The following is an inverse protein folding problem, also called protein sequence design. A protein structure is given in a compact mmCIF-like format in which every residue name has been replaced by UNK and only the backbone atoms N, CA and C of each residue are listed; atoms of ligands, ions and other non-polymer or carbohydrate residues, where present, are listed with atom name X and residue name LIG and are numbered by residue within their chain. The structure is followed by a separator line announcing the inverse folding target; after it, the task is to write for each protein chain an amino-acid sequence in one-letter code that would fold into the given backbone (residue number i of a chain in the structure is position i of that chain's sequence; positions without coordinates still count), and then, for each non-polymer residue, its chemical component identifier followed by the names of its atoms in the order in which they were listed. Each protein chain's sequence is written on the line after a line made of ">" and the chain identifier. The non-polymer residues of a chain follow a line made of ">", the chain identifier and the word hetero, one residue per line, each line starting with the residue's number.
data_IF_818728888122
#
_entry.id   IF_818728888122
#
_cell.length_a   1.000
_cell.length_b   1.000
_cell.length_c   1.000
_cell.angle_alpha   90.00
_cell.angle_beta   90.00
_cell.angle_gamma   90.00
#
_symmetry.space_group_name_H-M   'P 1'
#
loop_
_entity.id
_entity.type
_entity.pdbx_description
1 polymer ?
#
# COMPACT_ATOMS: atom_id res chain seq x y z
N UNK A 1 -17.80 0.55 4.10
CA UNK A 1 -16.62 1.97 4.20
C UNK A 1 -14.95 1.17 4.12
N UNK A 2 -14.56 1.19 3.06
CA UNK A 2 -12.83 0.79 2.50
C UNK A 2 -12.18 1.82 3.53
N UNK A 3 -10.88 1.30 4.26
CA UNK A 3 -10.36 2.20 5.67
C UNK A 3 -8.84 1.76 5.23
N UNK A 4 -8.52 2.27 5.56
CA UNK A 4 -6.86 2.01 5.75
C UNK A 4 -6.22 2.46 6.88
N UNK A 5 -5.85 2.68 7.92
CA UNK A 5 -4.80 2.67 8.90
C UNK A 5 -3.31 1.94 8.90
N UNK A 6 -2.22 2.52 9.53
CA UNK A 6 -1.28 2.40 9.60
C UNK A 6 -0.81 0.87 9.69
N UNK A 7 -1.66 0.12 10.24
CA UNK A 7 -1.85 -1.39 10.17
C UNK A 7 -2.47 -2.44 9.85
N UNK A 8 -3.67 -2.03 9.05
CA UNK A 8 -4.17 -2.67 7.77
C UNK A 8 -5.43 -1.98 6.71
N UNK A 9 -5.88 -2.72 5.87
CA UNK A 9 -6.34 -2.31 4.90
C UNK A 9 -7.67 -3.11 4.54
N UNK A 10 -8.81 -2.41 4.91
CA UNK A 10 -10.23 -3.25 5.26
C UNK A 10 -10.02 -3.95 5.67
N UNK A 11 -10.28 -5.15 5.67
CA UNK A 11 -9.97 -6.34 6.63
C UNK A 11 -8.86 -7.06 6.65
N UNK A 12 -7.64 -6.59 6.12
CA UNK A 12 -6.34 -7.19 6.16
C UNK A 12 -5.74 -6.50 6.81
N UNK A 13 -4.55 -7.24 7.43
CA UNK A 13 -4.43 -6.63 8.55
C UNK A 13 -2.28 -7.04 8.27
N UNK A 14 -1.33 -6.36 8.87
CA UNK A 14 -0.14 -6.89 8.81
C UNK A 14 0.11 -7.98 9.94
N UNK A 15 0.65 -8.92 9.58
CA UNK A 15 1.19 -9.96 10.33
C UNK A 15 -0.11 -11.11 9.96
N UNK A 16 -1.05 -11.16 9.68
CA UNK A 16 -2.57 -12.39 9.44
C UNK A 16 -1.46 -13.19 8.38
N UNK A 17 -2.10 -14.27 8.72
CA UNK A 17 -1.25 -15.65 7.72
C UNK A 17 -1.69 -15.69 6.60
N UNK A 18 -1.07 -16.71 6.21
CA UNK A 18 -0.90 -16.75 4.31
C UNK A 18 -2.78 -17.28 4.23
N UNK A 19 -2.97 -18.47 5.03
CA UNK A 19 -4.25 -19.17 4.94
C UNK A 19 -5.30 -18.38 4.94
N UNK A 20 -5.40 -17.52 5.85
CA UNK A 20 -6.21 -16.38 6.31
C UNK A 20 -6.19 -15.35 5.22
N UNK A 21 -5.33 -15.05 4.31
CA UNK A 21 -5.72 -14.04 3.50
C UNK A 21 -5.99 -15.09 2.08
N UNK A 22 -5.30 -15.63 1.70
CA UNK A 22 -5.87 -17.10 -0.03
C UNK A 22 -7.44 -16.82 0.97
N UNK A 23 -7.85 -17.16 2.02
CA UNK A 23 -9.22 -17.81 2.66
C UNK A 23 -10.58 -16.32 1.91
N UNK A 24 -10.06 -15.17 2.41
CA UNK A 24 -10.39 -13.75 2.11
C UNK A 24 -10.40 -13.20 0.48
N UNK A 25 -9.44 -13.81 -0.46
CA UNK A 25 -9.24 -13.21 -1.39
C UNK A 25 -9.87 -14.68 -2.63
N UNK A 26 -9.93 -15.76 -1.86
CA UNK A 26 -10.97 -17.02 -2.51
C UNK A 26 -11.33 -16.72 -3.75
N UNK A 27 -12.22 -15.78 -3.47
CA UNK A 27 -13.30 -15.39 -4.44
C UNK A 27 -12.89 -14.16 -5.72
N UNK A 28 -11.51 -13.90 -5.28
CA UNK A 28 -10.80 -12.86 -6.67
C UNK A 28 -9.90 -13.53 -7.15
N UNK A 29 -9.47 -13.14 -8.56
CA UNK A 29 -8.76 -13.41 -9.23
C UNK A 29 -7.25 -12.96 -8.66
N UNK A 30 -6.21 -13.98 -8.59
CA UNK A 30 -5.10 -13.27 -8.03
C UNK A 30 -3.82 -14.21 -9.01
N UNK A 31 -2.98 -13.54 -8.58
CA UNK A 31 -1.22 -14.08 -8.95
C UNK A 31 -0.34 -14.20 -8.21
N UNK A 32 0.32 -15.08 -7.72
CA UNK A 32 1.04 -15.58 -7.02
C UNK A 32 2.48 -15.46 -7.48
N UNK A 33 3.48 -14.56 -6.81
CA UNK A 33 5.10 -13.98 -7.08
C UNK A 33 5.92 -14.57 -6.54
N UNK A 34 7.18 -16.12 -6.36
CA UNK A 34 8.05 -16.08 -5.69
C UNK A 34 9.35 -15.33 -5.42
N UNK A 35 10.08 -14.73 -4.46
CA UNK A 35 10.87 -14.22 -4.45
C UNK A 35 11.93 -15.12 -3.39
N UNK A 36 13.27 -14.32 -3.58
CA UNK A 36 13.64 -14.86 -2.77
C UNK A 36 13.15 -15.09 -0.93
N UNK A 37 13.13 -14.21 -0.27
CA UNK A 37 12.33 -14.51 1.02
C UNK A 37 11.45 -13.85 1.53
N UNK A 38 10.63 -13.42 0.31
CA UNK A 38 9.26 -13.45 0.54
C UNK A 38 8.91 -14.26 -0.90
N UNK A 39 7.22 -14.20 -0.85
CA UNK A 39 6.30 -14.30 -2.03
C UNK A 39 4.99 -13.08 -2.21
N UNK A 40 4.88 -13.06 -3.05
CA UNK A 40 3.20 -11.37 -2.97
C UNK A 40 2.32 -12.76 -3.77
N UNK A 41 1.13 -11.93 -3.26
CA UNK A 41 0.01 -12.47 -3.72
C UNK A 41 -0.85 -11.04 -4.40
N UNK A 42 -0.76 -10.68 -5.41
CA UNK A 42 -1.46 -9.68 -6.04
C UNK A 42 -2.90 -10.27 -6.49
N UNK A 43 -3.92 -9.19 -6.51
CA UNK A 43 -5.50 -9.29 -6.96
C UNK A 43 -5.21 -7.97 -7.41
N UNK A 44 -6.32 -7.26 -8.52
CA UNK A 44 -6.06 -6.06 -9.34
C UNK A 44 -6.04 -4.98 -8.54
N UNK A 45 -6.11 -4.74 -7.10
CA UNK A 45 -6.44 -3.67 -6.65
C UNK A 45 -5.63 -3.60 -5.31
N UNK A 46 -5.40 -5.08 -5.01
CA UNK A 46 -4.46 -5.65 -3.42
C UNK A 46 -2.71 -6.11 -4.04
N UNK A 47 -1.51 -5.84 -3.12
CA UNK A 47 -0.66 -6.75 -3.44
C UNK A 47 -0.31 -6.88 -1.59
N UNK A 48 -0.46 -8.72 -1.11
CA UNK A 48 0.25 -8.74 0.05
C UNK A 48 1.73 -9.04 -0.16
N UNK A 49 2.48 -8.51 0.45
CA UNK A 49 4.03 -9.50 0.59
C UNK A 49 3.76 -10.02 1.80
N UNK A 50 3.96 -11.33 2.00
CA UNK A 50 4.39 -12.56 2.94
C UNK A 50 5.60 -13.03 2.52
N UNK A 51 6.06 -12.72 4.25
CA UNK A 51 7.63 -13.23 4.73
C UNK A 51 7.37 -15.18 4.71
N UNK A 52 8.39 -15.86 3.75
CA UNK A 52 8.30 -17.25 3.95
C UNK A 52 8.48 -18.26 4.86
N UNK A 53 9.46 -17.55 5.60
CA UNK A 53 9.79 -18.56 7.07
C UNK A 53 8.50 -17.88 8.30
N UNK A 54 8.22 -16.99 8.24
CA UNK A 54 6.92 -16.48 9.18
C UNK A 54 5.65 -17.07 8.66
N UNK A 55 5.40 -17.42 7.36
CA UNK A 55 3.91 -17.12 6.40
C UNK A 55 3.26 -15.95 7.07
N UNK A 56 3.69 -15.06 6.99
CA UNK A 56 2.40 -13.74 7.63
C UNK A 56 2.79 -12.61 6.78
N UNK A 57 2.14 -11.75 6.52
CA UNK A 57 2.09 -10.59 5.75
C UNK A 57 3.08 -9.53 6.49
N UNK A 58 3.56 -9.17 5.64
CA UNK A 58 4.81 -7.79 6.27
C UNK A 58 4.06 -6.74 5.47
N UNK A 59 3.51 -6.63 4.37
CA UNK A 59 3.57 -5.24 3.34
C UNK A 59 2.14 -5.91 3.31
N UNK A 60 1.37 -4.61 3.21
CA UNK A 60 -0.09 -4.32 1.77
C UNK A 60 -0.03 -3.52 1.18
N UNK A 61 0.25 -3.15 -0.28
CA UNK A 61 0.05 -2.35 -0.79
C UNK A 61 -1.33 -2.33 -1.84
N UNK A 62 -1.87 -0.86 -1.58
CA UNK A 62 -3.06 -0.93 -2.80
C UNK A 62 -2.59 -0.03 -3.95
N UNK A 63 -3.45 -0.25 -4.91
CA UNK A 63 -3.08 0.27 -6.31
C UNK A 63 -4.25 0.40 -7.31
N UNK A 64 -4.07 0.84 -8.49
CA UNK A 64 -5.01 1.08 -9.44
C UNK A 64 -6.68 1.50 -8.84
N UNK A 65 -7.79 0.80 -9.10
CA UNK A 65 -9.00 1.07 -8.72
C UNK A 65 -9.24 0.79 -7.39
N UNK A 66 -8.19 0.86 -6.60
CA UNK A 66 -8.89 0.66 -5.00
C UNK A 66 -9.09 2.26 -5.03
N UNK A 67 -10.45 2.17 -4.26
CA UNK A 67 -11.46 3.36 -3.76
C UNK A 67 -11.00 3.79 -2.42
N UNK A 68 -10.39 2.95 -1.34
CA UNK A 68 -10.24 3.34 -0.15
C UNK A 68 -9.09 4.37 0.16
N UNK A 69 -9.50 4.89 1.35
CA UNK A 69 -8.44 6.21 1.69
C UNK A 69 -7.62 6.37 2.85
N UNK A 70 -6.46 6.51 3.46
CA UNK A 70 -5.74 7.01 4.28
C UNK A 70 -6.06 8.22 4.79
N UNK A 71 -6.95 8.24 6.45
CA UNK A 71 -7.10 9.20 6.86
C UNK A 71 -8.41 9.68 6.31
N UNK A 72 -9.08 8.95 5.59
CA UNK A 72 -10.38 8.89 4.63
C UNK A 72 -10.01 10.41 3.71
N UNK A 73 -8.89 11.03 3.39
CA UNK A 73 -9.04 11.94 2.56
C UNK A 73 -7.60 11.63 1.11
N UNK A 74 -7.08 10.85 1.78
CA UNK A 74 -5.74 10.37 0.60
C UNK A 74 -6.28 9.13 -0.07
N UNK A 75 -6.18 8.70 -1.36
CA UNK A 75 -6.30 7.74 -1.77
C UNK A 75 -5.45 7.32 -3.45
N UNK A 76 -5.76 6.50 -4.00
CA UNK A 76 -4.95 6.62 -5.45
C UNK A 76 -5.40 7.16 -6.29
N UNK A 77 -4.46 8.30 -7.09
CA UNK A 77 -4.82 9.08 -7.91
C UNK A 77 -4.61 10.70 -7.09
N UNK A 78 -5.07 10.93 -5.96
CA UNK A 78 -4.29 11.90 -4.95
C UNK A 78 -2.90 12.82 -5.15
N UNK A 79 -2.18 13.57 -4.26
CA UNK A 79 -0.95 13.67 -4.94
C UNK A 79 -0.25 14.34 -3.52
N UNK A 80 0.78 14.42 -3.74
CA UNK A 80 1.66 15.20 -2.62
C UNK A 80 1.26 16.30 -2.27
N UNK A 81 0.86 17.21 -2.98
CA UNK A 81 -0.33 18.54 -2.83
C UNK A 81 -1.28 18.02 -1.76
N UNK A 82 -2.02 17.30 -1.96
CA UNK A 82 -3.10 16.89 -1.09
C UNK A 82 -2.26 16.40 0.32
N UNK A 83 -1.54 15.72 0.68
CA UNK A 83 -0.48 15.76 1.87
C UNK A 83 -0.23 16.83 2.51
N UNK A 84 -0.24 17.58 1.76
CA UNK A 84 0.79 19.49 2.24
C UNK A 84 -0.51 19.80 2.56
N UNK A 85 -1.64 20.17 1.87
CA UNK A 85 -2.89 20.80 2.26
C UNK A 85 -3.46 20.73 3.81
N UNK A 86 -3.23 19.11 3.82
CA UNK A 86 -3.36 18.28 5.09
C UNK A 86 -2.41 18.60 6.37
N UNK A 87 -1.49 19.24 6.13
CA UNK A 87 -0.09 19.50 6.96
C UNK A 87 0.39 18.47 7.02
N UNK A 88 -0.03 16.96 6.60
CA UNK A 88 1.23 16.09 6.48
C UNK A 88 2.65 16.36 6.69
N UNK A 89 3.52 15.95 7.07
CA UNK A 89 4.95 15.88 6.44
C UNK A 89 5.49 14.63 6.47
N UNK A 90 5.93 14.61 4.68
CA UNK A 90 6.84 13.56 4.01
C UNK A 90 8.21 13.82 4.04
N UNK A 91 9.06 12.51 3.86
CA UNK A 91 10.27 11.95 3.43
C UNK A 91 10.57 11.14 2.17
N UNK A 92 11.46 11.81 1.57
CA UNK A 92 11.85 10.97 0.17
C UNK A 92 12.95 10.48 0.72
N UNK A 93 12.65 9.05 0.14
CA UNK A 93 13.75 7.91 -0.06
C UNK A 93 13.51 7.04 -1.06
N UNK A 94 14.62 6.75 -1.20
CA UNK A 94 14.83 6.36 -3.15
C UNK A 94 13.11 6.57 -3.58
N UNK A 95 12.95 6.36 -3.94
CA UNK A 95 11.49 6.19 -4.85
C UNK A 95 10.21 6.62 -4.12
N UNK A 96 10.40 6.49 -2.72
CA UNK A 96 9.25 5.78 -1.79
C UNK A 96 9.18 7.58 -0.85
N UNK A 97 7.74 7.73 -0.78
CA UNK A 97 7.48 9.20 0.49
C UNK A 97 7.05 8.35 1.71
N UNK A 98 7.56 8.62 2.59
CA UNK A 98 7.65 8.02 3.75
C UNK A 98 6.62 9.52 4.82
N UNK A 99 6.17 8.47 5.52
CA UNK A 99 5.25 9.87 6.46
C UNK A 99 5.90 9.41 8.34
N UNK A 100 6.72 10.40 8.21
CA UNK A 100 7.42 10.26 9.79
C UNK A 100 6.55 10.46 11.14
N UNK A 101 5.15 11.12 10.90
CA UNK A 101 4.22 11.00 11.50
C UNK A 101 3.10 9.72 11.51
N UNK A 102 3.46 8.90 10.69
CA UNK A 102 2.83 8.16 10.43
C UNK A 102 3.67 6.95 9.95
N UNK A 103 4.73 6.04 11.20
CA UNK A 103 5.43 5.19 10.70
C UNK A 103 5.13 3.96 9.54
N UNK A 104 5.53 3.09 8.82
CA UNK A 104 5.40 1.78 8.54
C UNK A 104 4.10 2.02 7.34
N UNK A 105 3.98 3.55 7.15
CA UNK A 105 2.76 4.45 5.61
C UNK A 105 3.83 4.96 4.47
N UNK A 106 3.77 4.24 3.68
CA UNK A 106 4.38 5.21 2.42
C UNK A 106 3.72 5.28 1.04
N UNK A 107 4.09 6.53 0.18
CA UNK A 107 3.23 6.26 -1.39
C UNK A 107 4.41 6.16 -2.05
N UNK A 108 3.95 5.55 -3.64
CA UNK A 108 4.99 5.59 -4.80
C UNK A 108 4.10 5.92 -5.56
N UNK A 109 4.97 7.34 -6.40
CA UNK A 109 3.51 8.30 -7.26
C UNK A 109 3.93 7.42 -8.90
N UNK A 110 3.19 7.55 -9.93
CA UNK A 110 3.37 7.58 -11.30
C UNK A 110 4.32 7.63 -11.71
N UNK A 111 4.82 7.33 -13.08
CA UNK A 111 5.72 7.85 -14.28
C UNK A 111 4.94 8.08 -14.94
N UNK A 112 4.94 9.43 -15.15
CA UNK A 112 4.16 10.30 -16.21
C UNK A 112 4.98 11.15 -17.12
N UNK A 113 4.42 11.63 -18.20
CA UNK A 113 4.97 12.56 -18.87
C UNK A 113 5.00 14.33 -18.33
N UNK A 114 5.90 14.71 -18.43
CA UNK A 114 5.93 16.11 -17.38
C UNK A 114 6.24 15.94 -15.71
N UNK A 115 6.52 14.92 -15.57
CA UNK A 115 6.70 15.01 -14.41
C UNK A 115 6.95 16.25 -12.98
N UNK A 116 6.22 15.77 -11.98
CA UNK A 116 5.63 16.90 -11.73
C UNK A 116 6.02 16.26 -9.85
N UNK A 117 6.97 16.06 -9.52
CA UNK A 117 7.21 15.33 -7.68
C UNK A 117 5.91 15.91 -6.92
N UNK A 118 5.40 16.67 -6.63
CA UNK A 118 3.96 17.19 -6.18
C UNK A 118 2.48 17.25 -6.31
N UNK A 119 2.75 17.03 -7.63
CA UNK A 119 1.59 16.77 -8.93
C UNK A 119 0.72 15.27 -9.07
N UNK A 120 2.17 14.38 -8.99
CA UNK A 120 2.60 13.16 -10.00
C UNK A 120 0.96 12.65 -9.17
N UNK A 121 0.41 11.45 -9.61
CA UNK A 121 -0.42 11.13 -8.69
C UNK A 121 0.16 10.05 -7.84
N UNK A 122 -0.38 9.45 -6.95
CA UNK A 122 0.14 8.73 -6.05
C UNK A 122 -0.49 7.43 -6.81
N UNK A 123 0.60 6.56 -7.32
CA UNK A 123 -0.11 5.19 -8.03
C UNK A 123 0.16 4.06 -6.42
N UNK A 124 0.80 4.24 -5.73
CA UNK A 124 1.21 2.97 -4.52
C UNK A 124 0.68 3.84 -2.93
N UNK A 125 -0.46 2.92 -2.02
CA UNK A 125 -0.14 3.44 -1.14
C UNK A 125 0.42 2.23 -0.66
N UNK A 126 1.37 1.96 0.78
CA UNK A 126 1.64 0.94 1.21
C UNK A 126 1.49 0.67 2.42
N UNK A 127 1.44 0.27 3.48
CA UNK A 127 1.52 -0.07 4.94
C UNK A 127 2.63 -1.46 5.03
N UNK A 128 3.62 -1.22 6.20
CA UNK A 128 4.68 -2.28 6.07
C UNK A 128 4.96 -1.90 7.46
N UNK A 129 5.57 -3.42 8.19
CA UNK A 129 6.38 -3.34 9.51
C UNK A 129 7.84 -2.78 9.25
N UNK A 130 8.17 -1.89 10.19
CA UNK A 130 9.35 -1.53 10.17
C UNK A 130 10.10 -2.65 10.93
#
# INVERSE_FOLDING_TARGET
>A
MRSMNGVGVDSYQLGCGLEEIKEKIKDLDFTEEELDNHFTLSTDSIKFWIDKDQSNVTQISVFGEYTGKFLKKIGIGGTLSDLNDLGIKWVKEDYVYKLPEYPGVCFELEDIDDWNEIEAPIQFISIYCE
#
